data_IF_309590887812
#
_entry.id   IF_309590887812
#
_cell.length_a   1.000
_cell.length_b   1.000
_cell.length_c   1.000
_cell.angle_alpha   90.00
_cell.angle_beta   90.00
_cell.angle_gamma   90.00
#
_symmetry.space_group_name_H-M   'P 1'
#
loop_
_entity.id
_entity.type
_entity.pdbx_description
1 polymer ?
#
# COMPACT_ATOMS: atom_id res chain seq x y z
N UNK A 1 11.17 10.94 -3.89
CA UNK A 1 9.50 10.83 -3.04
C UNK A 1 9.67 10.14 -1.98
N UNK A 2 8.88 11.27 -0.82
CA UNK A 2 8.20 10.49 0.20
C UNK A 2 7.23 9.71 0.33
N UNK A 3 7.64 8.44 0.34
CA UNK A 3 6.27 7.78 0.83
C UNK A 3 5.90 6.88 2.40
N UNK A 4 4.42 7.25 2.99
CA UNK A 4 4.13 6.83 4.25
C UNK A 4 3.56 5.48 4.03
N UNK A 5 3.94 4.36 4.23
CA UNK A 5 3.08 2.98 4.25
C UNK A 5 2.16 2.72 5.45
N UNK A 6 0.82 2.95 5.18
CA UNK A 6 0.65 2.46 6.86
C UNK A 6 0.01 1.22 6.88
N UNK A 7 0.26 0.16 7.90
CA UNK A 7 0.71 -1.19 7.64
C UNK A 7 1.46 -1.93 7.60
N UNK A 8 2.02 -2.50 8.51
CA UNK A 8 3.33 -3.42 8.75
C UNK A 8 3.32 -4.55 8.44
N UNK A 9 2.25 -5.41 7.88
CA UNK A 9 2.32 -6.60 7.42
C UNK A 9 2.68 -6.96 6.54
N UNK A 10 2.55 -8.12 6.14
CA UNK A 10 3.15 -8.84 4.96
C UNK A 10 3.08 -7.51 3.75
N UNK A 11 1.95 -7.54 3.04
CA UNK A 11 2.11 -6.47 1.86
C UNK A 11 2.96 -4.68 2.41
N UNK A 12 2.95 -4.64 3.32
CA UNK A 12 2.72 -2.65 3.91
C UNK A 12 4.43 -3.32 4.08
N UNK A 13 5.03 -4.28 5.17
CA UNK A 13 6.67 -4.19 4.64
C UNK A 13 7.30 -4.69 3.69
N UNK A 14 6.76 -5.60 2.80
CA UNK A 14 7.21 -6.01 1.49
C UNK A 14 7.37 -4.60 0.55
N UNK A 15 6.47 -4.17 -0.01
CA UNK A 15 5.80 -3.16 -0.36
C UNK A 15 6.87 -1.50 0.13
N UNK A 16 7.26 -1.83 1.09
CA UNK A 16 7.66 -0.24 1.87
C UNK A 16 8.94 -0.56 1.29
N UNK A 17 9.14 -1.77 1.82
CA UNK A 17 11.16 -2.42 1.61
C UNK A 17 11.67 -2.03 0.28
N UNK A 18 10.51 -2.93 -1.01
CA UNK A 18 10.76 -2.49 -2.14
C UNK A 18 10.94 -1.01 -2.79
N UNK A 19 9.91 -0.39 -2.36
CA UNK A 19 9.71 1.41 -2.47
C UNK A 19 11.39 1.67 -2.05
N UNK A 20 11.78 1.70 -0.75
CA UNK A 20 13.04 2.45 -0.65
C UNK A 20 13.93 1.55 -1.44
N UNK A 21 14.22 0.58 -1.85
CA UNK A 21 15.17 -0.10 -2.61
C UNK A 21 15.46 0.67 -3.78
N UNK A 22 13.82 1.10 -4.58
CA UNK A 22 13.73 1.65 -5.54
C UNK A 22 14.60 3.18 -5.45
N UNK A 23 15.15 3.57 -3.96
CA UNK A 23 15.64 5.00 -3.99
C UNK A 23 14.36 6.15 -3.27
N UNK A 24 13.13 5.40 -3.08
CA UNK A 24 12.20 6.35 -2.32
C UNK A 24 12.49 6.48 -0.91
N UNK A 25 12.31 7.36 -0.23
CA UNK A 25 12.18 7.75 1.36
C UNK A 25 10.73 7.49 1.44
N UNK A 26 10.96 5.90 2.64
CA UNK A 26 9.89 5.53 3.20
C UNK A 26 9.51 5.21 4.54
N UNK A 27 7.97 5.42 5.02
CA UNK A 27 8.30 5.40 6.47
C UNK A 27 7.29 4.44 6.65
N UNK A 28 7.45 3.06 7.00
CA UNK A 28 6.30 2.21 7.29
C UNK A 28 5.93 2.60 9.00
N UNK A 29 4.64 2.84 8.96
CA UNK A 29 3.70 3.18 10.32
C UNK A 29 2.74 1.58 10.77
N UNK A 30 2.82 1.51 11.36
CA UNK A 30 2.18 0.35 12.80
C UNK A 30 1.81 1.01 14.18
N UNK A 31 0.00 0.59 14.32
CA UNK A 31 0.21 1.13 15.55
C UNK A 31 0.22 -0.21 16.38
N UNK A 32 0.75 -1.10 16.17
CA UNK A 32 1.54 -1.98 17.29
C UNK A 32 2.82 -1.64 17.34
N UNK A 33 3.83 -1.72 19.13
CA UNK A 33 4.58 -0.54 19.38
C UNK A 33 5.96 -2.26 19.43
N UNK A 34 5.32 -2.77 19.86
CA UNK A 34 6.43 -4.38 19.64
C UNK A 34 6.78 -4.45 18.48
N UNK A 35 6.11 -4.64 17.58
CA UNK A 35 6.23 -4.91 15.92
C UNK A 35 7.04 -3.68 15.22
N UNK A 36 6.67 -2.31 15.86
CA UNK A 36 7.60 -1.44 15.12
C UNK A 36 8.58 -1.44 15.69
N UNK A 37 8.96 -1.61 17.31
CA UNK A 37 10.70 -1.87 17.95
C UNK A 37 11.06 -3.02 17.46
N UNK A 38 10.27 -3.85 17.44
CA UNK A 38 11.27 -5.33 16.47
C UNK A 38 11.76 -4.79 15.46
N UNK A 39 11.05 -4.26 14.49
CA UNK A 39 11.42 -3.69 13.06
C UNK A 39 12.73 -2.62 13.57
N UNK A 40 12.52 -2.15 14.02
CA UNK A 40 13.82 -1.12 14.71
C UNK A 40 15.13 -1.63 14.44
N UNK A 41 15.02 -3.33 15.70
CA UNK A 41 16.09 -4.03 15.76
C UNK A 41 16.53 -5.00 14.44
N UNK A 42 15.71 -4.86 13.20
CA UNK A 42 16.19 -5.58 11.91
C UNK A 42 15.55 -7.26 12.62
N UNK A 43 14.39 -7.40 13.59
CA UNK A 43 13.80 -8.29 14.20
C UNK A 43 12.26 -8.16 12.71
N UNK A 44 12.76 -9.55 11.95
CA UNK A 44 11.65 -9.28 11.17
C UNK A 44 10.34 -10.29 11.12
N UNK A 45 8.74 -9.90 11.84
CA UNK A 45 7.80 -10.40 11.94
C UNK A 45 6.96 -11.24 11.06
N UNK A 46 8.07 -11.80 10.01
CA UNK A 46 7.24 -12.52 8.96
C UNK A 46 8.21 -13.30 8.17
N UNK A 47 8.00 -13.98 7.84
CA UNK A 47 8.88 -15.22 6.65
C UNK A 47 9.05 -14.82 5.36
N UNK A 48 9.77 -14.18 4.55
CA UNK A 48 9.83 -13.69 3.15
C UNK A 48 11.12 -13.76 2.98
N UNK A 49 11.98 -14.58 1.98
CA UNK A 49 12.68 -14.75 1.46
C UNK A 49 13.72 -13.55 1.06
N UNK A 50 14.49 -13.02 1.79
CA UNK A 50 15.97 -11.57 1.68
C UNK A 50 15.01 -10.24 1.94
N UNK A 51 13.98 -10.29 2.47
CA UNK A 51 13.37 -9.58 3.30
C UNK A 51 14.40 -8.61 4.68
N UNK A 52 14.98 -9.80 5.07
CA UNK A 52 16.05 -8.92 6.20
C UNK A 52 17.07 -7.70 6.01
N UNK A 53 17.56 -8.93 4.83
CA UNK A 53 18.72 -8.05 3.84
C UNK A 53 18.46 -6.45 3.75
N UNK A 54 16.95 -6.67 3.06
CA UNK A 54 16.53 -5.95 2.38
C UNK A 54 15.94 -4.28 3.28
N UNK A 55 15.65 -4.52 4.09
CA UNK A 55 15.16 -4.14 5.31
C UNK A 55 16.63 -3.15 5.76
N UNK A 56 17.55 -4.45 6.02
CA UNK A 56 18.50 -4.30 6.88
C UNK A 56 19.42 -3.14 5.80
N UNK A 57 19.74 -3.27 4.49
CA UNK A 57 20.80 -2.15 3.94
C UNK A 57 19.46 -1.11 3.59
N UNK A 58 18.65 -1.30 3.61
CA UNK A 58 17.75 -0.17 3.46
C UNK A 58 17.45 0.90 4.89
N UNK A 59 17.56 0.92 5.72
CA UNK A 59 17.42 1.25 7.06
C UNK A 59 18.99 1.97 7.42
N UNK A 60 19.72 1.38 6.82
CA UNK A 60 21.44 1.61 7.08
C UNK A 60 21.75 3.05 6.15
N UNK A 61 20.86 2.49 4.56
CA UNK A 61 20.71 3.97 3.58
C UNK A 61 19.82 5.52 3.59
N UNK A 62 19.25 5.29 5.24
CA UNK A 62 18.46 6.15 5.56
C UNK A 62 17.34 6.94 4.89
N UNK A 63 16.65 5.36 3.98
CA UNK A 63 15.87 5.43 3.18
C UNK A 63 14.15 4.87 3.44
N UNK A 64 14.58 4.05 4.80
CA UNK A 64 13.58 2.97 5.27
C UNK A 64 13.42 3.32 6.44
N UNK A 65 12.33 4.02 7.38
CA UNK A 65 12.13 3.80 8.70
C UNK A 65 10.79 3.31 9.10
N UNK A 66 11.06 2.75 10.43
CA UNK A 66 9.56 2.88 11.10
C UNK A 66 8.79 3.79 12.16
N UNK A 67 7.88 3.66 12.39
CA UNK A 67 7.24 4.37 13.45
C UNK A 67 5.82 4.53 13.95
N UNK A 68 5.32 4.71 14.78
CA UNK A 68 4.03 4.20 15.37
C UNK A 68 2.87 5.97 15.31
N UNK A 69 4.00 6.72 15.34
CA UNK A 69 3.65 8.14 15.03
C UNK A 69 3.21 7.94 13.20
N UNK A 70 1.97 8.21 13.18
CA UNK A 70 1.49 8.66 11.82
C UNK A 70 1.60 10.20 10.98
N UNK A 71 1.21 11.08 11.96
CA UNK A 71 1.23 12.06 11.55
C UNK A 71 2.52 13.25 11.06
N UNK A 72 3.39 12.81 11.62
CA UNK A 72 4.85 13.50 10.70
C UNK A 72 5.10 13.01 9.53
N UNK A 73 5.01 11.36 8.93
CA UNK A 73 5.28 10.85 7.99
C UNK A 73 3.78 11.05 6.78
N UNK A 74 2.89 11.63 6.92
CA UNK A 74 1.77 11.73 6.61
C UNK A 74 1.76 13.36 5.49
N UNK A 75 2.12 14.15 6.78
CA UNK A 75 2.81 15.31 6.58
C UNK A 75 3.41 15.59 5.57
N UNK A 76 4.51 14.62 5.51
CA UNK A 76 5.48 15.54 4.59
C UNK A 76 5.48 13.84 3.58
N UNK A 77 4.59 13.44 3.05
CA UNK A 77 3.88 12.63 2.27
C UNK A 77 3.92 13.30 0.90
N UNK A 78 4.50 12.55 -0.15
CA UNK A 78 4.00 12.94 -1.60
C UNK A 78 2.92 11.76 -2.05
N UNK A 79 3.15 10.40 -1.61
CA UNK A 79 2.21 9.18 -1.62
C UNK A 79 1.81 8.80 0.03
N UNK A 80 0.74 8.29 0.14
CA UNK A 80 0.56 7.05 1.25
C UNK A 80 -0.29 5.90 0.81
N UNK A 81 0.12 4.85 0.77
CA UNK A 81 -0.33 3.73 1.07
C UNK A 81 -1.17 3.09 1.83
N UNK A 82 -2.12 3.21 2.23
CA UNK A 82 -3.47 2.09 3.14
C UNK A 82 -2.67 0.47 2.88
N UNK A 83 -2.04 -0.11 3.59
CA UNK A 83 -1.80 -1.36 3.47
C UNK A 83 -2.13 -1.89 4.69
N UNK A 84 -2.96 -1.85 5.39
CA UNK A 84 -3.31 -2.38 6.96
C UNK A 84 -4.59 -3.70 6.33
N UNK A 85 -4.40 -4.83 7.25
CA UNK A 85 -5.20 -5.95 7.10
C UNK A 85 -7.05 -5.83 6.64
N UNK A 86 -7.53 -6.37 6.13
CA UNK A 86 -9.45 -6.52 5.70
C UNK A 86 -9.40 -7.78 5.88
N UNK A 87 -9.89 -8.59 7.04
CA UNK A 87 -9.53 -9.74 7.03
C UNK A 87 -11.71 -10.09 7.22
N UNK A 88 -11.60 -11.51 7.28
CA UNK A 88 -13.14 -11.73 7.15
C UNK A 88 -13.87 -11.53 8.37
N UNK A 89 -14.66 -10.55 8.16
CA UNK A 89 -15.61 -10.16 9.47
C UNK A 89 -16.85 -11.52 10.18
N UNK A 90 -16.24 -11.70 10.83
CA UNK A 90 -16.79 -12.69 11.93
C UNK A 90 -18.65 -12.74 11.79
N UNK A 91 -18.73 -13.84 11.44
CA UNK A 91 -20.78 -14.16 10.72
C UNK A 91 -20.92 -14.16 9.90
N UNK A 92 -20.69 -12.67 9.01
CA UNK A 92 -21.23 -12.97 7.53
C UNK A 92 -20.14 -13.18 6.38
N UNK A 93 -18.79 -13.49 6.54
CA UNK A 93 -17.85 -13.27 5.84
C UNK A 93 -17.32 -12.11 5.22
N UNK A 94 -18.02 -10.98 5.34
CA UNK A 94 -17.89 -9.70 3.93
C UNK A 94 -16.50 -9.10 4.91
N UNK A 95 -15.48 -8.45 3.90
CA UNK A 95 -14.24 -7.68 4.06
C UNK A 95 -14.39 -6.56 5.32
N UNK A 96 -14.10 -6.71 6.20
CA UNK A 96 -13.39 -5.42 7.75
C UNK A 96 -13.10 -4.55 7.35
N UNK A 97 -13.30 -3.45 6.90
CA UNK A 97 -12.87 -2.14 6.39
C UNK A 97 -12.84 -1.55 7.46
N UNK A 98 -12.44 -1.63 8.97
CA UNK A 98 -12.34 -1.15 10.04
C UNK A 98 -10.94 -0.30 10.21
N UNK A 99 -10.55 -1.18 9.56
CA UNK A 99 -8.87 -0.61 9.61
C UNK A 99 -8.28 0.12 9.34
N UNK A 100 -9.18 0.05 7.25
CA UNK A 100 -8.95 0.94 6.17
C UNK A 100 -9.75 2.07 6.33
N UNK A 101 -11.11 2.47 7.23
CA UNK A 101 -11.47 3.88 7.55
C UNK A 101 -10.92 4.48 8.78
N UNK A 102 -9.99 3.99 9.67
CA UNK A 102 -9.68 4.53 10.58
C UNK A 102 -8.14 4.95 9.81
N UNK A 103 -7.68 4.53 9.29
CA UNK A 103 -6.36 4.74 8.61
C UNK A 103 -7.08 6.18 7.96
N UNK A 104 -7.74 5.98 7.06
CA UNK A 104 -8.22 6.83 6.47
C UNK A 104 -8.44 8.22 6.81
N UNK A 105 -9.28 8.34 8.05
CA UNK A 105 -9.60 9.07 9.48
C UNK A 105 -8.05 9.90 9.28
N UNK A 106 -7.46 9.41 10.29
CA UNK A 106 -6.24 9.88 11.15
C UNK A 106 -4.97 10.56 9.97
N UNK A 107 -4.73 9.72 8.07
CA UNK A 107 -4.68 10.35 7.30
C UNK A 107 -5.17 12.03 7.23
N UNK A 108 -6.60 11.84 6.85
CA UNK A 108 -7.21 12.97 6.81
C UNK A 108 -6.53 14.64 7.70
N UNK A 109 -6.36 14.11 8.96
CA UNK A 109 -6.40 14.92 10.11
C UNK A 109 -4.90 14.90 9.71
N UNK A 110 -3.79 14.27 9.19
CA UNK A 110 -2.52 14.77 9.49
C UNK A 110 -2.18 15.06 7.77
N UNK A 111 -2.92 15.75 6.93
CA UNK A 111 -2.77 15.98 5.49
C UNK A 111 -2.38 17.26 5.56
N UNK A 112 -1.27 18.15 5.06
CA UNK A 112 -0.84 19.24 4.99
C UNK A 112 -0.58 19.61 3.49
N UNK A 113 -0.17 18.90 2.62
CA UNK A 113 -0.15 19.70 1.30
C UNK A 113 -0.45 18.38 0.13
N UNK A 114 -0.66 18.78 -1.19
CA UNK A 114 -0.94 17.63 -2.02
C UNK A 114 -0.21 16.23 -1.97
N UNK A 115 -1.02 15.49 -1.89
CA UNK A 115 -0.89 13.91 -1.34
C UNK A 115 -1.87 12.81 -2.13
N UNK A 116 -1.49 11.85 -2.61
CA UNK A 116 -2.22 11.15 -3.37
C UNK A 116 -1.76 9.88 -2.07
N UNK A 117 -3.48 9.26 -1.73
CA UNK A 117 -3.92 8.21 -1.35
C UNK A 117 -4.06 7.41 -1.72
N UNK A 118 -3.73 5.78 -1.27
CA UNK A 118 -3.75 4.68 -2.35
C UNK A 118 -3.73 3.53 -1.60
N UNK A 119 -5.35 2.90 -1.56
CA UNK A 119 -5.13 1.74 -1.07
C UNK A 119 -4.90 0.64 -1.63
N UNK A 120 -4.07 -0.18 -1.03
CA UNK A 120 -3.57 -1.22 -1.26
C UNK A 120 -3.96 -1.92 -1.15
N UNK A 121 -4.56 -2.71 0.38
CA UNK A 121 -5.15 -3.38 1.12
C UNK A 121 -6.03 -3.57 -0.27
N UNK A 122 -6.83 -5.20 -0.05
CA UNK A 122 -7.77 -5.97 -1.34
C UNK A 122 -9.21 -5.41 -0.02
N UNK A 123 -9.70 -4.98 -1.01
CA UNK A 123 -11.36 -3.83 -1.01
C UNK A 123 -12.16 -4.35 -1.57
N UNK A 124 -13.50 -4.17 -1.19
CA UNK A 124 -14.39 -4.26 -1.83
C UNK A 124 -14.42 -3.27 -3.21
N UNK A 125 -15.18 -3.37 -4.12
CA UNK A 125 -15.61 -2.41 -4.74
C UNK A 125 -16.01 -1.19 -3.84
N UNK A 126 -15.77 0.34 -4.50
CA UNK A 126 -16.31 1.43 -4.01
C UNK A 126 -15.77 1.62 -2.68
N UNK A 127 -14.99 0.88 -2.38
CA UNK A 127 -14.17 1.45 -0.90
C UNK A 127 -13.17 2.83 -0.89
N UNK A 128 -13.13 2.57 -2.38
CA UNK A 128 -11.99 4.01 -2.74
C UNK A 128 -12.65 5.08 -2.46
N UNK A 129 -14.21 5.29 -2.94
CA UNK A 129 -15.11 6.22 -2.94
C UNK A 129 -15.44 6.69 -1.50
N UNK A 130 -15.50 5.28 -0.39
CA UNK A 130 -15.42 5.80 0.97
C UNK A 130 -14.42 6.60 1.62
N UNK A 131 -13.80 6.14 1.09
CA UNK A 131 -11.79 6.53 1.58
C UNK A 131 -12.06 8.01 1.02
N UNK A 132 -12.16 8.19 -0.15
CA UNK A 132 -12.46 10.08 -0.58
C UNK A 132 -13.64 10.60 0.31
N UNK A 133 -14.64 10.29 0.53
CA UNK A 133 -15.54 10.65 1.35
C UNK A 133 -15.37 11.00 2.69
N UNK A 134 -14.60 9.85 3.38
CA UNK A 134 -13.97 10.15 4.88
C UNK A 134 -13.02 11.12 4.99
N UNK A 135 -12.13 11.09 3.82
CA UNK A 135 -11.18 12.06 3.82
C UNK A 135 -11.73 13.95 4.10
N UNK A 136 -12.42 13.78 2.76
CA UNK A 136 -13.02 14.92 2.82
C UNK A 136 -13.79 15.39 3.88
N UNK A 137 -14.62 14.61 4.22
CA UNK A 137 -15.63 15.12 5.98
C UNK A 137 -14.63 15.33 6.55
N UNK A 138 -13.58 14.68 6.83
CA UNK A 138 -12.24 14.54 8.23
C UNK A 138 -11.73 16.19 7.71
N UNK A 139 -11.17 16.51 6.76
CA UNK A 139 -11.04 17.59 6.06
C UNK A 139 -11.16 17.84 4.67
N UNK A 140 -12.30 18.96 4.62
CA UNK A 140 -12.54 19.20 3.70
C UNK A 140 -11.58 20.27 3.18
N UNK A 141 -10.47 20.81 3.41
CA UNK A 141 -9.49 21.55 2.67
C UNK A 141 -8.34 20.82 1.89
N UNK A 142 -8.33 18.91 2.27
CA UNK A 142 -7.48 18.42 1.86
C UNK A 142 -7.03 18.56 0.17
N UNK A 143 -6.22 18.88 -0.18
CA UNK A 143 -5.41 18.46 -1.57
C UNK A 143 -5.04 17.21 -1.78
N UNK A 144 -6.05 16.37 -1.89
CA UNK A 144 -6.21 14.88 -1.65
C UNK A 144 -6.48 14.02 -3.65
N UNK A 145 -5.76 13.41 -3.73
CA UNK A 145 -6.20 12.48 -4.85
C UNK A 145 -6.33 10.95 -4.33
N UNK A 146 -7.62 10.07 -4.76
CA UNK A 146 -7.41 8.97 -4.36
C UNK A 146 -7.64 7.91 -5.15
N UNK A 147 -6.17 7.03 -4.69
CA UNK A 147 -6.29 6.01 -5.77
C UNK A 147 -6.28 4.64 -5.13
N UNK A 148 -6.47 3.56 -6.14
CA UNK A 148 -6.74 1.86 -6.05
C UNK A 148 -5.12 1.57 -6.57
N UNK A 149 -4.21 0.67 -5.84
CA UNK A 149 -3.39 0.26 -6.61
C UNK A 149 -3.36 -1.42 -5.88
N UNK A 150 -4.01 -2.22 -6.04
CA UNK A 150 -4.16 -3.30 -5.38
C UNK A 150 -2.82 -4.43 -5.29
N UNK A 151 -2.03 -4.92 -4.98
CA UNK A 151 -1.01 -6.20 -4.75
C UNK A 151 -1.35 -7.49 -5.12
N UNK A 152 -0.54 -8.18 -5.83
CA UNK A 152 -0.48 -9.80 -6.67
C UNK A 152 0.55 -10.49 -5.85
N UNK A 153 0.99 -10.15 -4.64
CA UNK A 153 2.23 -10.49 -4.01
C UNK A 153 2.02 -12.55 -3.73
N UNK A 154 2.75 -13.36 -3.74
CA UNK A 154 2.76 -14.46 -3.05
C UNK A 154 3.26 -14.59 -2.14
N UNK A 155 2.71 -15.01 -0.98
CA UNK A 155 3.41 -15.66 -0.12
C UNK A 155 4.87 -15.86 0.30
N UNK A 156 6.08 -16.14 0.72
CA UNK A 156 7.50 -17.16 -0.10
C UNK A 156 7.92 -16.38 -1.10
N UNK A 157 7.39 -15.49 -1.91
CA UNK A 157 7.77 -15.21 -3.19
C UNK A 157 7.63 -13.45 -3.58
N UNK A 158 7.08 -12.45 -2.98
CA UNK A 158 6.45 -11.64 -2.75
C UNK A 158 7.91 -10.27 -3.30
N UNK A 159 8.81 -10.81 -2.96
CA UNK A 159 9.91 -9.29 -2.67
C UNK A 159 10.19 -9.90 -4.72
N UNK A 160 10.32 -11.36 -5.34
CA UNK A 160 10.45 -11.06 -6.52
C UNK A 160 8.97 -10.84 -7.41
N UNK A 161 7.92 -10.99 -6.97
CA UNK A 161 6.42 -10.50 -7.42
C UNK A 161 6.48 -9.38 -7.54
N UNK A 162 7.17 -8.57 -6.66
CA UNK A 162 6.94 -7.06 -6.55
C UNK A 162 8.22 -6.49 -7.47
N UNK A 163 9.34 -6.89 -7.71
CA UNK A 163 10.67 -6.40 -8.66
C UNK A 163 10.02 -6.68 -9.98
N UNK A 164 9.62 -7.79 -10.31
CA UNK A 164 9.37 -8.18 -11.37
C UNK A 164 7.41 -8.87 -11.83
N UNK A 165 7.03 -7.76 -11.85
CA UNK A 165 5.56 -8.05 -11.48
C UNK A 165 4.89 -8.27 -13.35
N UNK A 166 4.15 -9.24 -13.51
CA UNK A 166 3.38 -9.57 -14.69
C UNK A 166 2.97 -7.98 -15.29
N UNK A 167 1.98 -7.13 -14.17
CA UNK A 167 1.90 -6.12 -14.37
C UNK A 167 1.94 -5.26 -13.18
N UNK A 168 1.28 -3.59 -13.50
CA UNK A 168 0.97 -2.92 -12.36
C UNK A 168 -0.55 -2.26 -12.54
N UNK A 169 -1.29 -1.98 -11.59
CA UNK A 169 -2.51 -1.95 -12.06
C UNK A 169 -2.79 -0.71 -10.95
N UNK A 170 -3.49 0.36 -11.62
CA UNK A 170 -3.43 1.48 -10.56
C UNK A 170 -4.92 2.32 -11.03
N UNK A 171 -5.65 2.26 -10.04
CA UNK A 171 -7.18 2.87 -10.70
C UNK A 171 -6.92 4.24 -10.15
N UNK A 172 -7.02 5.12 -11.17
CA UNK A 172 -7.27 6.91 -10.86
C UNK A 172 -7.84 7.26 -11.93
N UNK A 173 -8.53 8.33 -12.15
CA UNK A 173 -9.06 9.30 -13.12
C UNK A 173 -8.21 10.59 -13.16
N UNK A 174 -7.82 10.65 -11.93
CA UNK A 174 -6.61 12.08 -11.63
C UNK A 174 -5.37 12.10 -12.40
N UNK A 175 -5.47 13.11 -13.53
CA UNK A 175 -3.85 13.15 -13.75
C UNK A 175 -3.07 13.14 -12.82
N UNK A 176 -2.79 13.99 -11.95
CA UNK A 176 -2.02 14.43 -10.99
C UNK A 176 -1.69 13.39 -10.36
N UNK A 177 -2.49 12.18 -9.88
CA UNK A 177 -2.45 11.11 -9.47
C UNK A 177 -2.13 10.03 -10.10
N UNK A 178 -1.96 9.84 -11.59
CA UNK A 178 -1.66 9.05 -12.57
C UNK A 178 0.12 9.70 -12.70
N UNK A 179 0.28 10.83 -13.14
CA UNK A 179 1.80 11.31 -12.73
C UNK A 179 2.47 11.30 -11.92
N UNK A 180 1.56 11.09 -10.91
CA UNK A 180 2.92 10.89 -9.16
C UNK A 180 2.70 9.36 -9.39
N UNK A 181 1.98 8.35 -9.61
CA UNK A 181 2.00 7.11 -9.16
C UNK A 181 3.11 6.56 -10.74
N UNK A 182 2.88 7.33 -11.40
CA UNK A 182 3.61 7.04 -12.43
C UNK A 182 5.26 7.17 -12.37
N UNK A 183 5.71 7.96 -11.52
CA UNK A 183 7.31 8.20 -11.16
C UNK A 183 7.39 7.64 -9.84
N UNK A 184 6.27 7.10 -8.88
CA UNK A 184 6.81 5.59 -7.70
C UNK A 184 7.18 4.30 -8.73
N UNK A 185 6.67 4.16 -9.78
CA UNK A 185 7.00 2.82 -10.30
C UNK A 185 7.58 2.94 -11.56
N UNK A 186 8.17 3.82 -11.71
CA UNK A 186 9.72 4.40 -12.56
C UNK A 186 10.39 3.32 -12.72
N UNK A 187 11.13 3.07 -11.41
CA UNK A 187 12.22 2.28 -11.62
C UNK A 187 11.97 0.81 -12.20
N UNK A 188 10.85 0.11 -12.30
CA UNK A 188 9.85 -0.99 -12.74
C UNK A 188 10.21 -0.85 -14.21
N UNK A 189 10.13 0.51 -14.88
CA UNK A 189 10.23 0.25 -16.45
C UNK A 189 10.98 -0.65 -16.94
N UNK A 190 12.45 -0.58 -16.52
CA UNK A 190 13.59 -1.25 -16.80
C UNK A 190 13.32 -2.53 -17.29
N UNK A 191 12.58 -3.49 -15.83
CA UNK A 191 11.64 -4.85 -16.65
C UNK A 191 11.09 -4.87 -17.31
N UNK A 192 10.46 -3.80 -18.29
CA UNK A 192 9.36 -3.63 -18.68
C UNK A 192 8.31 -4.13 -18.33
N UNK A 193 7.83 -4.07 -16.78
CA UNK A 193 6.69 -4.23 -16.74
C UNK A 193 5.36 -3.18 -16.79
N UNK A 194 4.40 -4.02 -17.41
CA UNK A 194 3.18 -2.53 -17.81
C UNK A 194 2.71 -2.01 -16.39
N UNK A 195 2.42 -0.80 -16.72
CA UNK A 195 1.99 -0.04 -15.92
C UNK A 195 0.52 0.19 -16.47
N UNK A 196 -0.52 -0.40 -16.01
CA UNK A 196 -2.02 -0.51 -16.18
C UNK A 196 -2.92 0.63 -15.44
N UNK A 197 -3.30 1.80 -16.23
CA UNK A 197 -4.34 2.51 -15.64
C UNK A 197 -5.64 2.26 -15.57
N UNK A 198 -6.62 2.35 -15.12
CA UNK A 198 -8.04 1.96 -15.13
C UNK A 198 -8.77 2.94 -13.87
N UNK A 199 -10.31 3.15 -14.21
CA UNK A 199 -11.11 3.65 -12.88
C UNK A 199 -10.98 2.79 -11.99
N UNK A 200 -10.84 4.03 -10.55
CA UNK A 200 -10.95 3.44 -9.41
C UNK A 200 -11.69 2.31 -9.34
N UNK A 201 -12.93 1.91 -9.51
CA UNK A 201 -13.73 0.63 -8.93
C UNK A 201 -13.56 -0.51 -9.74
N UNK A 202 -12.87 -0.14 -11.20
CA UNK A 202 -12.13 -1.10 -12.04
C UNK A 202 -11.14 -1.73 -11.59
N UNK A 203 -9.73 -0.82 -10.69
CA UNK A 203 -8.58 -1.93 -10.09
C UNK A 203 -9.55 -2.48 -8.94
N UNK A 204 -10.24 -2.17 -8.26
CA UNK A 204 -10.59 -2.95 -6.90
C UNK A 204 -11.30 -4.46 -7.29
N UNK A 205 -11.67 -4.22 -8.89
CA UNK A 205 -12.95 -5.53 -9.01
C UNK A 205 -11.82 -6.45 -9.65
N UNK A 206 -10.48 -5.67 -9.68
CA UNK A 206 -9.51 -6.76 -10.60
C UNK A 206 -8.37 -7.65 -9.63
N UNK A 207 -8.72 -7.16 -8.64
CA UNK A 207 -8.24 -7.83 -7.73
C UNK A 207 -8.78 -9.22 -7.16
N UNK A 208 -10.27 -8.93 -6.89
CA UNK A 208 -10.94 -9.60 -6.54
C UNK A 208 -11.48 -10.75 -7.70
N UNK A 209 -11.35 -10.53 -8.90
CA UNK A 209 -11.44 -11.64 -9.90
C UNK A 209 -10.47 -12.09 -10.49
N UNK A 210 -9.22 -11.36 -9.99
CA UNK A 210 -8.14 -12.34 -10.05
C UNK A 210 -7.78 -13.37 -9.29
N UNK A 211 -8.17 -13.44 -8.35
CA UNK A 211 -8.40 -14.17 -7.17
C UNK A 211 -9.30 -15.65 -7.02
N UNK A 212 -10.33 -14.97 -7.40
CA UNK A 212 -11.29 -15.78 -7.77
C UNK A 212 -10.71 -16.79 -9.28
N UNK A 213 -10.57 -16.00 -9.59
CA UNK A 213 -10.47 -17.01 -11.38
C UNK A 213 -9.39 -18.25 -11.04
N UNK A 214 -8.27 -17.39 -10.05
CA UNK A 214 -7.26 -18.72 -9.86
C UNK A 214 -7.46 -19.52 -8.68
N UNK A 215 -8.47 -19.39 -7.93
CA UNK A 215 -8.97 -20.44 -6.92
C UNK A 215 -10.35 -21.69 -7.92
N UNK A 216 -11.12 -20.93 -8.94
CA UNK A 216 -11.76 -21.33 -9.68
C UNK A 216 -10.82 -22.84 -10.52
N UNK A 217 -9.83 -22.37 -10.78
CA UNK A 217 -8.97 -23.46 -11.67
C UNK A 217 -8.22 -24.26 -10.86
N UNK A 218 -8.12 -24.03 -9.39
CA UNK A 218 -7.65 -25.34 -8.30
C UNK A 218 -8.38 -26.45 -8.18
N UNK A 219 -9.95 -25.35 -7.93
CA UNK A 219 -11.33 -26.26 -7.77
C UNK A 219 -11.64 -26.95 -8.75
N UNK A 220 -11.53 -27.04 -9.82
CA UNK A 220 -12.16 -27.15 -11.18
C UNK A 220 -11.39 -28.65 -11.48
N UNK A 221 -10.07 -29.07 -11.24
CA UNK A 221 -9.43 -29.92 -11.53
C UNK A 221 -9.24 -30.65 -10.22
#
# INVERSE_FOLDING_TARGET
MRIAMIGTGYVGLVSGACFADFGHQVTCVDKDGDKIANLRRGEIPIFEPGLDALVASNVKAGRLDFTTDLKGPVAEADAVFIAVGTPSRRGDGHADLTYVYAAAREIAAALSGFTVVVTKSTVPIGTGDEVERLIREANPSADVVVASNPEFLREGAAIRDFKFPDRIVVGTSDERGRKLLGNVYRPLSLNQAPLMFTARRTAELIKYAANAFLATKITFI
#
